data_IF_203194936231
#
_entry.id   IF_203194936231
#
_cell.length_a   1.000
_cell.length_b   1.000
_cell.length_c   1.000
_cell.angle_alpha   90.00
_cell.angle_beta   90.00
_cell.angle_gamma   90.00
#
_symmetry.space_group_name_H-M   'P 1'
#
loop_
_entity.id
_entity.type
_entity.pdbx_description
1 polymer ?
#
# COMPACT_ATOMS: atom_id res chain seq x y z
N UNK A 1 4.49 -11.93 19.42
CA UNK A 1 4.48 -10.96 19.65
C UNK A 1 4.82 -9.32 18.85
N UNK A 2 3.74 -7.92 18.89
CA UNK A 2 3.96 -7.23 18.47
C UNK A 2 5.18 -6.50 19.32
N UNK A 3 6.30 -5.42 17.87
CA UNK A 3 6.75 -4.44 18.38
C UNK A 3 6.52 -3.52 17.91
N UNK A 4 7.60 -2.78 19.04
CA UNK A 4 6.87 -1.26 18.73
C UNK A 4 8.24 -0.55 18.22
N UNK A 5 8.15 0.46 17.31
CA UNK A 5 9.00 0.93 17.18
C UNK A 5 9.14 2.81 17.63
N UNK A 6 9.76 3.32 18.07
CA UNK A 6 9.67 4.60 17.89
C UNK A 6 10.16 5.67 17.50
N UNK A 7 10.13 6.16 16.23
CA UNK A 7 10.97 6.90 14.88
C UNK A 7 10.90 8.33 15.09
N UNK A 8 10.66 9.09 16.10
CA UNK A 8 10.12 10.35 16.53
C UNK A 8 11.00 11.04 16.10
N UNK A 9 12.81 10.73 16.23
CA UNK A 9 13.84 11.49 16.35
C UNK A 9 15.02 10.81 15.42
N UNK A 10 14.74 9.43 15.01
CA UNK A 10 15.04 8.39 14.22
C UNK A 10 15.44 7.42 13.98
N UNK A 11 15.32 7.18 12.77
CA UNK A 11 14.92 5.68 12.07
C UNK A 11 16.06 4.84 12.04
N UNK A 12 16.38 3.96 12.88
CA UNK A 12 17.49 2.78 13.11
C UNK A 12 17.15 1.89 11.71
N UNK A 13 18.31 1.89 10.89
CA UNK A 13 18.42 0.97 10.21
C UNK A 13 18.34 -0.39 10.26
N UNK A 14 18.30 -1.44 11.44
CA UNK A 14 18.00 -2.21 11.75
C UNK A 14 16.80 -2.62 12.29
N UNK A 15 15.95 -1.78 12.84
CA UNK A 15 14.20 -1.77 12.89
C UNK A 15 13.74 -1.53 11.58
N UNK A 16 14.40 -1.01 10.87
CA UNK A 16 13.53 -0.25 9.28
C UNK A 16 13.68 -2.09 8.69
N UNK A 17 14.82 -2.29 8.47
CA UNK A 17 14.99 -4.12 7.87
C UNK A 17 14.60 -4.77 8.89
N UNK A 18 13.91 -4.81 10.26
CA UNK A 18 12.83 -5.82 10.62
C UNK A 18 11.30 -5.47 10.30
N UNK A 19 11.19 -4.07 10.07
CA UNK A 19 9.61 -3.51 9.19
C UNK A 19 9.70 -4.54 7.86
N UNK A 20 10.70 -3.67 6.96
CA UNK A 20 10.82 -4.57 5.90
C UNK A 20 10.32 -6.24 5.36
N UNK A 21 11.30 -6.47 6.91
CA UNK A 21 11.02 -8.04 6.46
C UNK A 21 9.78 -8.99 6.68
N UNK A 22 9.17 -8.03 7.90
CA UNK A 22 8.11 -8.81 8.23
C UNK A 22 7.14 -8.34 7.25
N UNK A 23 6.81 -7.09 6.41
CA UNK A 23 5.85 -7.33 5.16
C UNK A 23 6.15 -8.72 4.20
N UNK A 24 7.66 -8.23 3.85
CA UNK A 24 8.14 -9.50 2.80
C UNK A 24 7.96 -10.74 3.44
N UNK A 25 7.61 -11.46 4.53
CA UNK A 25 7.22 -12.55 5.40
C UNK A 25 5.40 -12.92 5.24
N UNK A 26 4.81 -11.78 4.60
CA UNK A 26 3.48 -11.42 4.39
C UNK A 26 2.34 -11.30 6.08
N UNK A 27 3.35 -10.55 6.97
CA UNK A 27 2.73 -10.30 7.84
C UNK A 27 2.32 -8.67 7.92
N UNK A 28 1.93 -8.36 9.02
CA UNK A 28 0.69 -7.27 8.94
C UNK A 28 2.02 -6.14 9.68
N UNK A 29 1.88 -4.68 9.59
CA UNK A 29 2.39 -3.47 10.49
C UNK A 29 1.63 -2.49 10.35
N UNK A 30 1.86 -1.76 11.24
CA UNK A 30 0.99 -0.54 11.30
C UNK A 30 1.93 0.56 11.18
N UNK A 31 1.82 1.24 10.30
CA UNK A 31 2.19 2.69 10.03
C UNK A 31 1.67 4.32 10.27
N UNK A 32 2.30 4.77 10.64
CA UNK A 32 1.41 6.39 10.61
C UNK A 32 1.38 7.16 9.41
N UNK A 33 0.76 7.16 8.80
CA UNK A 33 -0.19 8.03 8.00
C UNK A 33 -0.63 9.78 7.93
N UNK A 34 -0.95 10.11 6.98
CA UNK A 34 -1.10 11.99 6.92
C UNK A 34 -2.47 12.43 7.85
N UNK A 35 -2.97 11.17 8.37
CA UNK A 35 -4.37 11.03 9.26
C UNK A 35 -4.01 10.47 10.27
N UNK A 36 -4.18 9.14 9.96
CA UNK A 36 -4.51 8.22 11.15
C UNK A 36 -3.27 7.31 10.90
N UNK A 37 -2.97 6.00 11.55
CA UNK A 37 -2.18 4.79 12.10
C UNK A 37 -3.17 4.05 10.79
N UNK A 38 -1.90 3.33 9.89
CA UNK A 38 -2.63 2.63 8.67
C UNK A 38 -1.78 1.06 9.32
N UNK A 39 -2.95 0.00 9.16
CA UNK A 39 -2.76 -1.27 9.27
C UNK A 39 -2.35 -1.80 7.36
N UNK A 40 -1.00 -1.83 7.24
CA UNK A 40 -0.52 -2.38 5.93
C UNK A 40 -0.08 -3.96 5.79
N UNK A 41 0.06 -3.54 4.56
CA UNK A 41 0.99 -5.47 4.07
C UNK A 41 0.63 -5.05 2.94
N UNK A 42 2.05 -6.23 1.88
CA UNK A 42 2.05 -6.17 0.78
C UNK A 42 0.99 -6.55 -0.23
N UNK A 43 0.72 -5.09 -1.05
CA UNK A 43 -0.21 -5.56 -1.88
C UNK A 43 0.33 -6.24 -3.10
N UNK A 44 1.39 -7.05 -3.23
CA UNK A 44 1.58 -8.68 -4.07
C UNK A 44 1.29 -9.57 -3.39
N UNK A 45 0.91 -9.78 -2.11
CA UNK A 45 0.48 -11.05 -1.85
C UNK A 45 -0.96 -10.72 -1.06
N UNK A 46 -1.95 -12.19 -1.92
CA UNK A 46 -3.25 -12.01 -1.40
C UNK A 46 -3.55 -12.57 -0.23
N UNK A 47 -2.32 -13.25 0.52
CA UNK A 47 -2.74 -13.82 2.10
C UNK A 47 -2.54 -12.36 3.06
N UNK A 48 -1.37 -12.03 2.68
CA UNK A 48 -1.13 -10.61 3.20
C UNK A 48 -2.39 -9.80 3.49
N UNK A 49 -3.05 -9.50 2.46
CA UNK A 49 -4.11 -8.33 2.17
C UNK A 49 -5.44 -8.81 2.42
N UNK A 50 -5.70 -10.06 2.62
CA UNK A 50 -6.77 -10.83 3.84
C UNK A 50 -6.73 -10.83 5.03
N UNK A 51 -5.37 -10.98 5.34
CA UNK A 51 -5.19 -10.58 6.82
C UNK A 51 -5.70 -9.34 7.26
N UNK A 52 -5.49 -8.17 6.96
CA UNK A 52 -5.83 -7.39 6.83
C UNK A 52 -7.46 -7.19 7.12
N UNK A 53 -8.25 -7.73 6.44
CA UNK A 53 -9.80 -7.80 6.64
C UNK A 53 -10.19 -8.77 7.72
N UNK A 54 -9.74 -9.43 7.89
CA UNK A 54 -9.93 -10.90 9.18
C UNK A 54 -9.47 -9.97 10.39
N UNK A 55 -7.96 -9.20 10.63
CA UNK A 55 -7.94 -8.65 11.84
C UNK A 55 -9.14 -7.28 11.92
N UNK A 56 -9.37 -6.28 11.12
CA UNK A 56 -10.04 -5.49 10.76
C UNK A 56 -11.94 -6.03 11.25
N UNK A 57 -12.25 -7.56 11.18
CA UNK A 57 -13.15 -7.31 10.83
C UNK A 57 -14.08 -7.32 9.61
N UNK A 58 -13.18 -6.59 8.69
CA UNK A 58 -14.13 -5.67 7.60
C UNK A 58 -14.72 -7.00 6.26
N UNK A 59 -15.35 -6.24 5.82
CA UNK A 59 -16.06 -6.89 4.63
C UNK A 59 -14.95 -6.66 3.55
N UNK A 60 -14.98 -7.78 2.54
CA UNK A 60 -13.95 -7.67 1.47
C UNK A 60 -15.27 -7.15 0.53
N UNK A 61 -15.72 -5.48 0.42
CA UNK A 61 -16.23 -5.09 -0.21
C UNK A 61 -15.69 -3.58 -0.55
N UNK A 62 -14.65 -3.58 0.35
CA UNK A 62 -14.14 -2.15 0.45
C UNK A 62 -12.74 -2.25 0.21
N UNK A 63 -12.15 -1.77 -1.51
CA UNK A 63 -10.95 -1.58 -1.96
C UNK A 63 -9.81 -1.34 -0.79
N UNK A 64 -8.60 -1.91 -0.76
CA UNK A 64 -7.57 -1.27 -0.21
C UNK A 64 -6.97 -0.07 -1.00
N UNK A 65 -6.04 0.88 -0.47
CA UNK A 65 -5.65 2.02 -0.97
C UNK A 65 -4.05 1.39 -0.99
N UNK A 66 -3.38 1.20 -2.18
CA UNK A 66 -1.94 0.88 -2.12
C UNK A 66 -1.03 1.93 -2.22
N UNK A 67 0.12 2.07 -1.43
CA UNK A 67 0.79 3.28 -1.17
C UNK A 67 2.09 2.87 -1.86
N UNK A 68 2.45 4.27 -2.56
CA UNK A 68 4.22 3.54 -3.23
C UNK A 68 4.56 4.88 -2.77
N UNK A 69 6.22 4.69 -2.80
CA UNK A 69 7.27 6.20 -2.71
C UNK A 69 7.88 6.52 -3.62
N UNK A 70 7.18 6.49 -5.12
CA UNK A 70 7.44 7.45 -6.23
C UNK A 70 7.13 6.86 -7.39
N UNK A 71 7.01 7.55 -8.15
CA UNK A 71 6.35 7.75 -9.89
C UNK A 71 7.02 6.39 -10.21
N UNK A 72 7.93 6.07 -9.78
CA UNK A 72 8.55 4.51 -10.91
C UNK A 72 7.34 3.73 -10.42
N UNK A 73 7.53 3.28 -9.02
CA UNK A 73 6.44 2.19 -8.38
C UNK A 73 5.63 2.26 -8.79
N UNK A 74 4.68 3.46 -9.35
CA UNK A 74 3.39 3.39 -9.55
C UNK A 74 2.88 2.52 -11.50
N UNK A 75 4.13 3.08 -12.11
CA UNK A 75 4.33 2.35 -13.39
C UNK A 75 4.73 1.10 -13.43
N UNK A 76 4.88 0.64 -12.33
CA UNK A 76 5.36 -1.44 -11.89
C UNK A 76 4.23 -1.71 -11.75
N UNK A 77 3.28 -1.06 -11.31
CA UNK A 77 2.16 -1.62 -10.84
C UNK A 77 1.03 -1.23 -11.65
N UNK A 78 0.68 -0.29 -12.35
CA UNK A 78 -0.76 -0.03 -13.52
C UNK A 78 -0.36 -0.22 -14.68
N UNK A 79 -1.50 -0.69 -15.26
CA UNK A 79 -1.33 -0.14 -16.92
C UNK A 79 -1.13 0.99 -17.29
N UNK A 80 0.01 1.45 -18.48
CA UNK A 80 0.31 2.66 -18.67
C UNK A 80 -1.10 4.15 -18.73
N UNK A 81 -0.55 5.09 -17.83
CA UNK A 81 -1.75 5.85 -17.66
C UNK A 81 -2.10 6.86 -18.82
N UNK A 82 -3.18 7.38 -18.78
CA UNK A 82 -3.30 8.47 -19.95
C UNK A 82 -2.50 9.65 -20.10
N UNK A 83 -2.70 10.67 -20.64
CA UNK A 83 -2.12 12.07 -20.46
C UNK A 83 -2.79 12.83 -19.65
N UNK A 84 -3.99 12.60 -19.15
CA UNK A 84 -4.51 13.28 -18.00
C UNK A 84 -4.07 12.87 -16.39
N UNK A 85 -3.88 11.56 -16.03
CA UNK A 85 -3.31 10.57 -15.14
C UNK A 85 -2.12 11.19 -15.20
N UNK A 86 -1.24 11.10 -16.19
CA UNK A 86 0.24 11.25 -16.12
C UNK A 86 0.13 13.21 -15.38
N UNK A 87 -0.15 13.66 -15.90
CA UNK A 87 -0.27 15.39 -15.40
C UNK A 87 -0.72 15.17 -13.88
N UNK A 88 -1.66 14.76 -13.66
CA UNK A 88 -2.29 14.39 -12.03
C UNK A 88 -1.39 13.53 -11.36
N UNK A 89 -0.65 12.78 -11.62
CA UNK A 89 0.62 12.24 -10.91
C UNK A 89 1.55 13.08 -10.82
N UNK A 90 2.39 13.60 -11.90
CA UNK A 90 3.15 14.70 -11.56
C UNK A 90 3.36 16.06 -11.15
N UNK A 91 1.59 16.67 -11.00
CA UNK A 91 1.06 17.53 -10.26
C UNK A 91 0.83 17.62 -8.67
N UNK A 92 0.56 16.29 -8.54
CA UNK A 92 -0.01 16.10 -6.95
C UNK A 92 0.90 15.06 -6.29
N UNK A 93 1.25 14.04 -6.81
CA UNK A 93 2.61 13.34 -6.42
C UNK A 93 4.12 13.73 -6.23
N UNK A 94 4.77 12.98 -5.13
CA UNK A 94 4.18 12.86 -4.26
C UNK A 94 3.29 13.63 -2.98
N UNK A 95 2.46 13.24 -2.30
CA UNK A 95 1.44 13.75 -1.57
C UNK A 95 0.27 13.35 -1.43
N UNK A 96 -0.57 14.00 0.00
CA UNK A 96 -2.02 13.15 0.07
C UNK A 96 -2.86 12.63 -0.85
N UNK A 97 -2.66 12.54 -1.98
CA UNK A 97 -3.71 12.17 -3.18
C UNK A 97 -3.76 10.97 -3.76
N UNK A 98 -5.09 10.36 -3.35
CA UNK A 98 -5.39 8.70 -4.44
C UNK A 98 -5.39 9.35 -5.54
N UNK A 99 -5.37 8.50 -6.65
CA UNK A 99 -6.17 8.18 -8.04
C UNK A 99 -6.40 6.70 -8.26
N UNK A 100 -7.62 6.46 -9.01
CA UNK A 100 -8.11 5.47 -9.44
C UNK A 100 -7.55 4.95 -10.75
N UNK A 101 -6.84 3.62 -10.88
CA UNK A 101 -5.71 3.04 -11.92
C UNK A 101 -5.81 2.01 -12.64
N UNK A 102 -5.64 1.36 -13.59
CA UNK A 102 -6.20 -0.11 -14.04
C UNK A 102 -4.45 -0.87 -13.49
N UNK A 103 -5.27 -1.73 -12.71
CA UNK A 103 -3.48 -2.28 -12.03
C UNK A 103 -3.34 -3.35 -13.47
N UNK A 104 -2.24 -3.63 -13.11
CA UNK A 104 -1.20 -5.12 -13.42
C UNK A 104 -1.73 -6.45 -12.34
N UNK A 105 -1.86 -7.11 -13.23
CA UNK A 105 -1.44 -8.32 -12.50
C UNK A 105 -0.42 -8.80 -11.09
N UNK A 106 0.38 -8.30 -11.21
CA UNK A 106 1.18 -7.64 -9.88
C UNK A 106 0.69 -7.26 -8.84
N UNK A 107 -0.07 -6.24 -8.94
CA UNK A 107 -1.55 -6.50 -7.67
C UNK A 107 -2.31 -7.08 -7.15
N UNK A 108 -2.44 -8.02 -5.88
CA UNK A 108 -3.08 -8.90 -5.92
C UNK A 108 -5.19 -8.47 -5.82
N UNK A 109 -5.84 -9.37 -6.32
CA UNK A 109 -7.18 -9.04 -6.63
C UNK A 109 -8.11 -8.85 -5.63
N UNK A 110 -7.32 -9.45 -4.28
CA UNK A 110 -7.61 -9.14 -2.80
C UNK A 110 -8.02 -7.49 -2.83
N UNK A 111 -6.77 -6.54 -3.21
CA UNK A 111 -6.41 -5.34 -3.27
C UNK A 111 -7.55 -5.32 -3.56
N UNK A 112 -8.13 -4.98 -4.53
CA UNK A 112 -9.15 -4.32 -5.45
C UNK A 112 -10.61 -5.07 -5.02
N UNK A 113 -10.51 -5.79 -4.34
CA UNK A 113 -11.97 -6.96 -4.36
C UNK A 113 -12.78 -7.27 -5.37
N UNK A 114 -11.43 -7.52 -6.38
CA UNK A 114 -11.78 -8.14 -7.65
C UNK A 114 -12.25 -7.43 -8.45
N UNK A 115 -12.03 -5.81 -8.02
CA UNK A 115 -12.48 -5.05 -9.48
C UNK A 115 -10.72 -5.18 -10.42
N UNK A 116 -10.98 -4.09 -11.81
CA UNK A 116 -10.07 -4.17 -12.42
C UNK A 116 -8.90 -2.59 -12.09
N UNK A 117 -9.63 -1.93 -11.47
CA UNK A 117 -8.91 -0.78 -10.93
C UNK A 117 -8.51 -0.81 -9.59
N UNK A 118 -7.75 0.16 -9.19
CA UNK A 118 -7.18 -0.08 -8.19
C UNK A 118 -7.18 1.36 -7.82
N UNK A 119 -7.08 1.36 -5.86
CA UNK A 119 -6.99 2.85 -5.44
C UNK A 119 -5.50 3.31 -5.31
N UNK A 120 -4.48 4.27 -5.57
CA UNK A 120 -3.62 4.57 -5.52
C UNK A 120 -2.93 6.40 -4.73
#
# INVERSE_FOLDING_TARGET
MTKIYDWKNNIKENELNNVIDTLKNNELVILPTETVYGLAASAFSDEACKKIFIVKGRAQDNPLIVHVANKKMIYDIVEKPNEIEEKLIDSFMPGPFTLILNKKKSICDTVTCFRKDCWY
#
